data_IF_168851422277
#
_entry.id   IF_168851422277
#
_cell.length_a   1.000
_cell.length_b   1.000
_cell.length_c   1.000
_cell.angle_alpha   90.00
_cell.angle_beta   90.00
_cell.angle_gamma   90.00
#
_symmetry.space_group_name_H-M   'P 1'
#
loop_
_entity.id
_entity.type
_entity.pdbx_description
1 polymer ?
#
# COMPACT_ATOMS: atom_id res chain seq x y z
N UNK A 1 5.04 -9.89 -2.45
CA UNK A 1 5.37 -8.83 -1.30
C UNK A 1 3.98 -8.64 -0.58
N UNK A 2 2.79 -9.04 -0.94
CA UNK A 2 1.66 -8.35 -0.34
C UNK A 2 1.50 -9.78 0.77
N UNK A 3 1.29 -10.63 0.78
CA UNK A 3 1.51 -11.76 1.99
C UNK A 3 2.74 -11.43 2.85
N UNK A 4 3.58 -10.89 2.93
CA UNK A 4 4.70 -10.46 4.08
C UNK A 4 3.54 -8.99 4.77
N UNK A 5 3.34 -8.27 3.77
CA UNK A 5 2.65 -7.13 4.36
C UNK A 5 1.76 -7.65 5.26
N UNK A 6 0.78 -8.47 5.18
CA UNK A 6 -0.43 -8.72 5.97
C UNK A 6 0.22 -9.10 7.14
N UNK A 7 1.21 -10.35 7.25
CA UNK A 7 1.72 -10.78 8.55
C UNK A 7 2.19 -9.53 9.60
N UNK A 8 2.89 -8.69 8.90
CA UNK A 8 3.10 -7.67 9.59
C UNK A 8 2.16 -6.49 9.91
N UNK A 9 1.33 -6.63 9.51
CA UNK A 9 -0.32 -5.85 9.68
C UNK A 9 -0.70 -6.86 11.00
N UNK A 10 -1.05 -8.01 10.67
CA UNK A 10 -1.49 -8.83 11.55
C UNK A 10 -0.63 -8.42 12.97
N UNK A 11 0.80 -8.75 12.91
CA UNK A 11 1.52 -8.66 14.02
C UNK A 11 1.61 -7.06 14.93
N UNK A 12 1.48 -6.05 14.37
CA UNK A 12 1.31 -4.64 14.63
C UNK A 12 0.11 -4.54 15.43
N UNK A 13 -0.89 -4.99 15.10
CA UNK A 13 -2.27 -5.07 15.32
C UNK A 13 -2.76 -5.53 16.42
N UNK A 14 -2.09 -6.98 16.82
CA UNK A 14 -1.93 -7.91 17.88
C UNK A 14 -1.06 -7.21 18.87
N UNK A 15 0.22 -6.85 18.86
CA UNK A 15 0.33 -6.02 19.65
C UNK A 15 -0.11 -4.47 20.32
N UNK A 16 -0.70 -3.69 19.74
CA UNK A 16 -1.48 -2.72 19.80
C UNK A 16 -3.04 -3.37 20.88
N UNK A 17 -3.53 -4.77 20.09
CA UNK A 17 -4.97 -5.30 21.15
C UNK A 17 -3.93 -5.19 22.75
N UNK A 18 -2.57 -6.15 22.42
CA UNK A 18 -2.16 -6.48 23.85
C UNK A 18 -2.14 -5.20 24.98
N UNK A 19 -1.61 -4.35 24.14
CA UNK A 19 -1.33 -3.24 24.42
C UNK A 19 -2.62 -1.94 25.27
N UNK A 20 -3.89 -2.59 25.33
CA UNK A 20 -4.79 -1.94 25.13
C UNK A 20 -5.27 -0.58 24.33
N UNK A 21 -4.72 -0.28 23.14
CA UNK A 21 -4.62 0.84 22.56
C UNK A 21 -6.07 0.81 21.82
N UNK A 22 -6.35 -0.53 21.15
CA UNK A 22 -7.34 -0.95 20.04
C UNK A 22 -7.91 -1.99 20.67
N UNK A 23 -9.18 -2.60 19.69
CA UNK A 23 -9.78 -3.09 19.80
C UNK A 23 -9.31 -4.66 18.77
N UNK A 24 -10.32 -5.17 19.20
CA UNK A 24 -9.91 -6.83 18.55
C UNK A 24 -9.66 -6.84 17.30
N UNK A 25 -8.51 -7.81 16.71
CA UNK A 25 -7.82 -7.12 15.06
C UNK A 25 -9.18 -7.97 14.60
N UNK A 26 -9.62 -7.30 13.63
CA UNK A 26 -10.59 -8.00 12.37
C UNK A 26 -9.81 -8.56 11.31
N UNK A 27 -9.63 -9.41 10.77
CA UNK A 27 -9.48 -9.92 9.22
C UNK A 27 -10.03 -8.26 7.66
N UNK A 28 -9.72 -8.62 6.86
CA UNK A 28 -10.34 -8.16 6.35
C UNK A 28 -11.40 -8.57 5.11
N UNK A 29 -12.40 -7.66 4.94
CA UNK A 29 -13.54 -8.65 4.08
C UNK A 29 -13.18 -8.52 2.80
N UNK A 30 -13.49 -9.36 2.09
CA UNK A 30 -12.99 -9.78 0.81
C UNK A 30 -14.54 -8.57 -0.17
N UNK A 31 -15.17 -8.54 0.53
CA UNK A 31 -16.68 -7.11 -0.09
C UNK A 31 -17.27 -6.31 0.58
N UNK A 32 -16.52 -6.25 1.47
CA UNK A 32 -16.97 -5.08 2.31
C UNK A 32 -15.52 -3.79 2.68
N UNK A 33 -14.75 -4.38 2.76
CA UNK A 33 -13.35 -3.49 2.93
C UNK A 33 -12.72 -2.79 1.49
N UNK A 34 -12.33 -1.56 2.28
CA UNK A 34 -11.38 -0.84 1.07
C UNK A 34 -10.53 -1.09 0.16
N UNK A 35 -11.16 -1.05 -1.10
CA UNK A 35 -10.43 -1.73 -2.37
C UNK A 35 -8.62 -0.90 -2.48
N UNK A 36 -8.16 -1.39 -1.49
CA UNK A 36 -6.53 -0.74 -1.41
C UNK A 36 -6.19 -1.97 -0.87
N UNK A 37 -4.49 -1.66 -1.64
CA UNK A 37 -3.42 -2.46 -1.82
C UNK A 37 -2.11 -1.96 -1.92
N UNK A 38 -1.67 -2.06 -0.84
CA UNK A 38 -0.42 -1.78 -0.48
C UNK A 38 1.26 -2.53 -0.74
N UNK A 39 1.88 -2.09 -1.76
CA UNK A 39 3.57 -2.54 -2.18
C UNK A 39 4.57 -2.19 -1.80
N UNK A 40 5.84 -2.69 -1.22
CA UNK A 40 6.69 -1.88 -1.30
C UNK A 40 7.47 -1.98 -2.28
N UNK A 41 9.01 -0.95 -2.46
CA UNK A 41 9.56 -0.64 -3.62
C UNK A 41 10.43 -1.49 -3.66
N UNK A 42 10.97 -2.29 -4.72
CA UNK A 42 11.71 -3.40 -4.50
C UNK A 42 12.49 -3.51 -5.90
N UNK A 43 13.51 -3.21 -6.14
CA UNK A 43 14.46 -3.27 -7.85
C UNK A 43 13.39 -3.08 -9.14
N UNK A 44 12.82 -1.66 -8.50
CA UNK A 44 11.83 -0.59 -9.72
C UNK A 44 10.72 -1.51 -10.19
N UNK A 45 10.12 -1.94 -9.39
CA UNK A 45 8.87 -2.35 -9.71
C UNK A 45 8.13 -1.53 -9.55
N UNK A 46 8.20 -0.52 -9.78
CA UNK A 46 7.24 1.16 -9.20
C UNK A 46 8.15 1.73 -10.00
N UNK A 47 7.06 2.26 -10.40
CA UNK A 47 7.86 4.20 -11.56
C UNK A 47 6.89 4.89 -11.72
N UNK A 48 7.06 6.31 -11.59
CA UNK A 48 6.47 7.35 -11.40
C UNK A 48 6.54 8.51 -12.61
N UNK A 49 5.93 8.27 -13.81
CA UNK A 49 6.56 8.86 -15.06
C UNK A 49 5.78 9.88 -14.94
N UNK A 50 5.03 10.95 -16.05
CA UNK A 50 4.68 12.26 -15.85
C UNK A 50 2.78 12.56 -16.23
N UNK A 51 2.60 11.06 -16.74
CA UNK A 51 0.82 10.60 -16.73
C UNK A 51 0.99 9.66 -16.87
N UNK A 52 1.44 8.83 -16.24
CA UNK A 52 1.54 7.03 -15.81
C UNK A 52 2.10 6.55 -14.75
N UNK A 53 1.63 5.87 -14.07
CA UNK A 53 2.54 4.74 -12.88
C UNK A 53 2.43 3.77 -13.18
N UNK A 54 3.55 2.86 -13.15
CA UNK A 54 4.06 1.68 -13.31
C UNK A 54 3.52 0.96 -11.74
N UNK A 55 2.77 -0.01 -11.75
CA UNK A 55 2.12 -1.29 -10.15
C UNK A 55 2.44 -2.21 -10.53
N UNK A 56 3.44 -3.04 -9.66
CA UNK A 56 3.56 -4.09 -9.98
C UNK A 56 3.14 -5.76 -10.36
N UNK A 57 1.41 -5.27 -10.33
CA UNK A 57 0.39 -6.50 -10.17
C UNK A 57 -0.39 -5.74 -11.77
N UNK A 58 -0.77 -4.46 -11.82
CA UNK A 58 -1.41 -4.04 -13.00
C UNK A 58 -0.55 -3.57 -14.03
N UNK A 59 0.84 -3.50 -13.80
CA UNK A 59 1.41 -2.87 -15.07
C UNK A 59 1.14 -1.20 -15.40
N UNK A 60 1.45 -0.64 -16.21
CA UNK A 60 1.21 0.83 -16.20
C UNK A 60 -0.15 1.42 -16.41
N UNK A 61 -0.10 2.17 -15.55
CA UNK A 61 -1.62 3.17 -15.79
C UNK A 61 -1.93 4.28 -15.90
N UNK A 62 -2.58 4.78 -16.37
CA UNK A 62 -2.68 6.17 -16.52
C UNK A 62 -3.22 6.97 -15.07
N UNK A 63 -2.64 7.95 -14.65
CA UNK A 63 -2.86 8.54 -13.72
C UNK A 63 -2.38 10.47 -13.65
N UNK A 64 -2.94 10.86 -13.04
CA UNK A 64 -2.82 12.37 -12.80
C UNK A 64 -2.31 12.50 -11.75
N UNK A 65 -0.92 13.30 -11.52
CA UNK A 65 -0.07 12.93 -10.52
C UNK A 65 0.42 14.15 -9.91
N UNK A 66 -0.46 14.97 -8.87
CA UNK A 66 -0.31 16.11 -8.27
C UNK A 66 0.42 16.49 -7.55
N UNK A 67 1.85 15.69 -7.06
CA UNK A 67 3.01 15.99 -6.45
C UNK A 67 3.95 15.08 -7.24
N UNK A 68 4.92 15.74 -7.88
CA UNK A 68 6.10 15.50 -8.10
C UNK A 68 7.22 14.79 -7.00
N UNK A 69 7.99 13.75 -6.69
CA UNK A 69 8.57 13.68 -5.89
C UNK A 69 10.11 14.31 -6.00
N UNK A 70 10.54 15.06 -5.21
CA UNK A 70 12.00 15.91 -5.17
C UNK A 70 12.82 14.47 -5.32
N UNK A 71 14.00 14.81 -6.19
CA UNK A 71 15.07 14.04 -7.04
C UNK A 71 15.74 13.31 -5.77
N UNK A 72 16.06 13.69 -4.99
CA UNK A 72 16.23 13.10 -3.48
C UNK A 72 15.59 12.10 -3.44
N UNK A 73 14.64 12.02 -3.49
CA UNK A 73 13.07 10.98 -2.83
C UNK A 73 13.21 9.74 -2.82
N UNK A 74 13.65 8.83 -2.28
CA UNK A 74 12.89 7.49 -2.35
C UNK A 74 12.75 6.55 -2.09
N UNK A 75 11.19 6.32 -2.72
CA UNK A 75 10.09 5.32 -2.74
C UNK A 75 10.40 4.37 -1.56
N UNK A 76 9.65 3.61 -0.35
CA UNK A 76 9.73 3.16 0.31
C UNK A 76 8.80 2.05 0.46
N UNK A 77 7.11 2.90 0.07
CA UNK A 77 5.89 1.81 -0.14
C UNK A 77 5.10 2.69 -0.64
N UNK A 78 4.15 2.24 -1.46
CA UNK A 78 2.99 2.78 -2.46
C UNK A 78 1.97 2.18 -1.64
N UNK A 79 1.01 3.07 -1.68
CA UNK A 79 -0.61 2.44 -1.29
C UNK A 79 -1.55 2.94 -2.71
N UNK A 80 -2.41 1.90 -3.66
CA UNK A 80 -3.46 2.06 -4.05
C UNK A 80 -4.56 1.90 -3.24
N UNK A 81 -5.18 3.17 -3.62
CA UNK A 81 -7.09 2.95 -3.26
C UNK A 81 -7.88 3.01 -4.54
N UNK A 82 -8.89 2.57 -4.61
CA UNK A 82 -9.94 2.61 -5.53
C UNK A 82 -11.30 3.71 -4.42
N UNK A 83 -11.10 4.98 -4.92
CA UNK A 83 -12.34 5.49 -4.47
C UNK A 83 -13.90 5.31 -4.91
N UNK A 84 -14.74 5.21 -4.39
CA UNK A 84 -16.40 4.12 -4.84
C UNK A 84 -16.96 5.85 -5.75
#
# INVERSE_FOLDING_TARGET
FAVSNAVFHLADAYDRFFKKQNHFPKFKSKRKSKKSYTTNFTNNNILIGKNVIKLPKVGMVKAVIHKLPKDDWKLKSVTVSQDS
#
